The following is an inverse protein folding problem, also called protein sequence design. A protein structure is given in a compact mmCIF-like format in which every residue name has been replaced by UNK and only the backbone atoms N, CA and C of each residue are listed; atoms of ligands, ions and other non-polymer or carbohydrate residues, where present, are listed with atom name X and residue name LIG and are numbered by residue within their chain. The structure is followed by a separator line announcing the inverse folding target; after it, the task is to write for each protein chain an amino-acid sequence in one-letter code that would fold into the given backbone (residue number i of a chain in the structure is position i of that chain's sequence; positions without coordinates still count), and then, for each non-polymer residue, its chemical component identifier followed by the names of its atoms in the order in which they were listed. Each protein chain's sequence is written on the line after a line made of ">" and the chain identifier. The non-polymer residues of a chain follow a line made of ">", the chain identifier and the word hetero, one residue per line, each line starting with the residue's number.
data_IF_185358281384
#
_entry.id   IF_185358281384
#
_cell.length_a   1.000
_cell.length_b   1.000
_cell.length_c   1.000
_cell.angle_alpha   90.00
_cell.angle_beta   90.00
_cell.angle_gamma   90.00
#
_symmetry.space_group_name_H-M   'P 1'
#
loop_
_entity.id
_entity.type
_entity.pdbx_description
1 polymer ?
#
# COMPACT_ATOMS: atom_id res chain seq x y z
N UNK A 1 22.34 -6.91 -9.40
CA UNK A 1 21.62 -5.11 -9.24
C UNK A 1 21.65 -4.60 -10.78
N UNK A 2 20.65 -3.85 -10.55
CA UNK A 2 19.63 -3.28 -11.94
C UNK A 2 19.93 -1.78 -11.92
N UNK A 3 20.22 -0.71 -11.18
CA UNK A 3 20.65 0.27 -10.85
C UNK A 3 19.26 1.41 -10.78
N UNK A 4 18.45 0.66 -9.54
CA UNK A 4 17.54 1.17 -9.18
C UNK A 4 17.41 2.41 -8.20
N UNK A 5 16.73 3.75 -8.32
CA UNK A 5 16.82 4.52 -6.96
C UNK A 5 16.11 4.35 -6.37
N UNK A 6 14.86 3.85 -6.02
CA UNK A 6 13.92 3.27 -5.49
C UNK A 6 13.10 1.97 -6.13
N UNK A 7 12.32 1.56 -4.48
CA UNK A 7 11.23 0.60 -4.64
C UNK A 7 10.42 1.28 -3.99
N UNK A 8 9.14 0.80 -4.90
CA UNK A 8 7.41 1.31 -4.34
C UNK A 8 6.72 0.23 -4.45
N UNK A 9 6.19 0.57 -3.37
CA UNK A 9 5.58 -0.73 -2.80
C UNK A 9 3.80 -0.56 -2.71
N UNK A 10 2.38 -1.11 -2.39
CA UNK A 10 1.13 -0.82 -2.39
C UNK A 10 0.78 -0.72 -1.15
N UNK A 11 0.64 -0.20 -0.43
CA UNK A 11 -0.26 -0.14 1.08
C UNK A 11 -1.66 -0.33 0.96
N UNK A 12 -2.43 -1.22 1.68
CA UNK A 12 -3.71 -1.09 2.13
C UNK A 12 -3.86 -1.57 3.39
N UNK A 13 -4.81 -0.63 3.90
CA UNK A 13 -5.76 -1.35 5.23
C UNK A 13 -6.96 -1.71 4.93
N UNK A 14 -6.82 -2.79 4.55
CA UNK A 14 -8.24 -3.67 4.15
C UNK A 14 -9.52 -3.45 4.39
N UNK A 15 -10.03 -3.49 5.77
CA UNK A 15 -11.22 -3.10 6.05
C UNK A 15 -11.42 -1.64 5.75
N UNK A 16 -10.66 -0.72 5.73
CA UNK A 16 -10.67 0.95 5.40
C UNK A 16 -11.26 0.57 3.95
N UNK A 17 -9.93 0.10 3.22
CA UNK A 17 -10.46 0.52 1.28
C UNK A 17 -11.36 -0.61 1.06
N UNK A 18 -12.01 -1.78 1.33
CA UNK A 18 -12.95 -2.13 0.98
C UNK A 18 -14.41 -2.69 1.58
N UNK A 19 -15.49 -2.76 1.36
CA UNK A 19 -16.79 -3.01 2.12
C UNK A 19 -16.24 -4.53 2.64
N UNK A 20 -17.43 -4.79 3.37
CA UNK A 20 -17.60 -6.66 3.94
C UNK A 20 -18.02 -7.41 2.12
N UNK A 21 -18.73 -6.72 1.23
CA UNK A 21 -19.24 -7.69 0.04
C UNK A 21 -18.14 -7.84 -0.65
N UNK A 22 -16.98 -6.55 -0.77
CA UNK A 22 -16.25 -6.35 -1.43
C UNK A 22 -15.08 -8.02 -1.29
N UNK A 23 -14.55 -7.71 0.23
CA UNK A 23 -13.91 -8.88 0.85
C UNK A 23 -14.16 -10.45 0.76
N UNK A 24 -15.50 -10.45 1.12
CA UNK A 24 -16.04 -11.78 0.59
C UNK A 24 -16.36 -12.86 -0.35
N UNK A 25 -16.06 -11.59 -1.70
CA UNK A 25 -16.56 -11.98 -2.72
C UNK A 25 -15.66 -13.08 -3.00
N UNK A 26 -16.10 -13.95 -3.88
CA UNK A 26 -15.10 -15.62 -4.46
C UNK A 26 -14.52 -14.51 -5.33
N UNK A 27 -13.05 -15.50 -4.88
CA UNK A 27 -12.37 -14.76 -5.74
C UNK A 27 -11.35 -16.42 -6.48
N UNK A 28 -12.24 -17.06 -7.89
CA UNK A 28 -11.73 -17.71 -8.67
C UNK A 28 -10.48 -17.95 -9.69
N UNK A 29 -9.85 -17.14 -9.53
CA UNK A 29 -8.47 -16.78 -9.84
C UNK A 29 -7.56 -17.95 -10.07
N UNK A 30 -7.01 -18.72 -11.13
CA UNK A 30 -5.89 -19.86 -11.00
C UNK A 30 -4.71 -19.48 -10.15
N UNK A 31 -4.46 -18.10 -9.98
CA UNK A 31 -3.86 -17.54 -9.01
C UNK A 31 -4.22 -16.75 -7.59
N UNK A 32 -5.56 -17.17 -7.22
CA UNK A 32 -5.74 -16.46 -6.17
C UNK A 32 -5.06 -17.38 -4.58
N UNK A 33 -4.66 -16.82 -4.05
CA UNK A 33 -4.14 -17.01 -2.49
C UNK A 33 -5.30 -17.01 -1.53
N UNK A 34 -6.26 -17.92 -1.60
CA UNK A 34 -7.78 -17.68 -0.61
C UNK A 34 -9.04 -18.09 -1.90
N UNK A 35 -9.69 -18.56 -1.21
CA UNK A 35 -11.49 -18.73 -1.53
C UNK A 35 -11.94 -17.22 -1.91
N UNK A 36 -11.47 -16.16 -1.26
CA UNK A 36 -12.37 -14.81 -1.20
C UNK A 36 -10.82 -13.91 -1.65
N UNK A 37 -11.83 -12.92 -2.23
CA UNK A 37 -11.22 -11.32 -2.61
C UNK A 37 -10.19 -11.06 -1.41
N UNK A 38 -11.03 -11.13 -0.02
CA UNK A 38 -10.51 -10.44 1.30
C UNK A 38 -8.88 -11.46 1.31
N UNK A 39 -9.15 -12.83 1.56
CA UNK A 39 -8.02 -13.69 1.49
C UNK A 39 -6.62 -13.49 0.41
N UNK A 40 -7.32 -13.14 -0.91
CA UNK A 40 -6.23 -12.76 -1.58
C UNK A 40 -5.31 -11.92 -1.29
N UNK A 41 -6.09 -10.81 -0.85
CA UNK A 41 -5.42 -8.94 -0.43
C UNK A 41 -4.62 -9.23 0.64
N UNK A 42 -5.34 -10.39 1.56
CA UNK A 42 -4.36 -10.41 3.25
C UNK A 42 -3.19 -11.20 2.63
N UNK A 43 -3.20 -12.46 2.38
CA UNK A 43 -2.07 -12.66 1.93
C UNK A 43 -0.94 -11.53 1.00
N UNK A 44 -1.08 -11.00 0.49
CA UNK A 44 -0.47 -10.06 -0.45
C UNK A 44 -0.26 -8.97 0.44
N UNK A 45 -0.67 -8.81 1.53
CA UNK A 45 -0.67 -6.95 2.19
C UNK A 45 0.40 -7.56 3.61
N UNK A 46 1.41 -6.71 3.14
CA UNK A 46 2.87 -6.72 4.35
C UNK A 46 1.68 -6.37 5.26
N UNK A 47 2.11 -6.37 6.74
CA UNK A 47 2.11 -6.02 7.95
C UNK A 47 3.16 -4.43 8.01
N UNK A 48 2.66 -3.97 9.42
CA UNK A 48 3.63 -2.88 9.30
C UNK A 48 5.11 -2.48 10.02
N UNK A 49 5.35 -3.66 10.29
CA UNK A 49 6.70 -4.04 10.89
C UNK A 49 7.92 -4.93 9.53
N UNK A 50 6.70 -5.27 8.74
CA UNK A 50 7.72 -5.91 7.30
C UNK A 50 7.73 -4.68 6.70
N UNK A 51 6.49 -3.69 6.46
CA UNK A 51 7.21 -2.01 5.79
C UNK A 51 8.66 -1.61 6.59
N UNK A 52 8.87 -1.75 7.84
CA UNK A 52 9.56 -0.90 8.82
C UNK A 52 11.27 -1.55 8.05
N UNK A 53 10.78 -2.93 8.18
CA UNK A 53 11.97 -4.20 7.65
C UNK A 53 12.51 -3.47 6.35
N UNK A 54 11.10 -3.92 5.22
CA UNK A 54 12.00 -2.96 3.56
C UNK A 54 12.35 -1.66 3.95
N UNK A 55 11.90 -1.12 3.94
CA UNK A 55 12.73 0.87 4.86
C UNK A 55 13.95 0.57 5.33
N UNK A 56 14.45 -0.26 5.90
CA UNK A 56 15.66 0.07 6.74
C UNK A 56 16.55 -1.10 5.71
N UNK A 57 15.79 -2.05 5.53
CA UNK A 57 16.89 -2.65 4.22
C UNK A 57 17.24 -1.50 2.66
N UNK A 58 16.09 -0.75 2.14
CA UNK A 58 16.09 0.17 1.27
C UNK A 58 17.11 0.93 1.00
N UNK A 59 17.29 1.43 2.92
CA UNK A 59 18.86 2.27 3.34
C UNK A 59 19.83 1.38 3.17
N UNK A 60 19.52 0.45 3.63
CA UNK A 60 21.00 -0.25 3.38
C UNK A 60 21.94 -0.45 2.26
N UNK A 61 20.96 -0.69 1.21
CA UNK A 61 21.32 -0.88 0.11
C UNK A 61 21.25 0.62 -0.55
N UNK A 62 21.43 1.54 -0.02
CA UNK A 62 21.32 2.89 -0.50
C UNK A 62 20.20 3.40 -1.83
N UNK A 63 19.27 2.93 -1.44
CA UNK A 63 18.04 3.20 -2.62
C UNK A 63 16.95 4.16 -1.95
N UNK A 64 15.94 4.85 -2.04
CA UNK A 64 14.94 5.22 -1.89
C UNK A 64 13.27 4.41 -1.23
N UNK A 65 12.81 4.66 -0.45
CA UNK A 65 11.52 3.65 -0.21
C UNK A 65 10.57 4.38 0.07
N UNK A 66 8.99 4.58 -0.92
CA UNK A 66 7.81 4.55 -1.09
C UNK A 66 6.88 3.59 -1.12
N UNK A 67 5.54 4.22 -0.86
CA UNK A 67 4.56 3.46 -1.27
C UNK A 67 3.40 4.27 -1.51
N UNK A 68 2.52 3.35 -2.64
CA UNK A 68 1.27 4.15 -2.66
C UNK A 68 0.30 3.76 -1.62
N UNK A 69 -0.31 4.70 -0.53
CA UNK A 69 -1.26 4.54 0.37
C UNK A 69 -2.45 4.36 -0.72
N UNK A 70 -3.13 3.58 -0.44
CA UNK A 70 -4.51 2.94 -1.19
C UNK A 70 -5.74 3.41 -0.83
N UNK A 71 -5.72 3.73 0.47
CA UNK A 71 -6.82 4.19 1.57
C UNK A 71 -5.79 5.15 2.37
N UNK A 72 -7.17 5.87 3.32
CA UNK A 72 -6.54 7.12 4.21
C UNK A 72 -5.95 6.56 5.32
N UNK A 73 -6.26 5.37 6.29
CA UNK A 73 -5.17 5.06 6.89
C UNK A 73 -4.01 4.17 6.44
N UNK A 74 -3.62 3.93 5.55
CA UNK A 74 -2.59 3.52 4.08
C UNK A 74 -1.59 4.62 4.60
N UNK A 75 -2.15 5.82 4.31
CA UNK A 75 -1.31 7.35 4.14
C UNK A 75 -1.16 7.43 5.30
N UNK A 76 -1.67 7.53 6.46
CA UNK A 76 -1.47 7.92 7.82
C UNK A 76 -0.05 7.09 8.23
N UNK A 77 -0.05 5.83 7.96
CA UNK A 77 0.82 4.78 8.54
C UNK A 77 2.15 5.04 7.56
N UNK A 78 2.08 5.39 6.30
CA UNK A 78 3.12 6.00 5.39
C UNK A 78 3.64 7.31 5.75
N UNK A 79 2.90 7.66 6.50
CA UNK A 79 3.04 9.22 7.39
C UNK A 79 4.43 9.25 8.61
N UNK A 80 3.81 8.27 8.99
CA UNK A 80 4.37 7.61 10.30
C UNK A 80 5.86 7.52 10.03
N UNK A 81 5.43 6.29 8.91
CA UNK A 81 7.06 5.43 8.52
C UNK A 81 7.97 6.52 7.92
N UNK A 82 7.41 7.83 7.40
CA UNK A 82 8.30 9.36 7.22
C UNK A 82 9.11 8.49 5.25
N UNK A 83 7.70 8.20 4.76
CA UNK A 83 8.41 7.84 3.26
C UNK A 83 8.40 9.47 2.63
N UNK A 84 9.46 9.51 1.60
CA UNK A 84 9.88 10.89 1.09
C UNK A 84 8.87 11.30 0.11
N UNK A 85 7.98 10.60 -0.58
CA UNK A 85 6.73 10.80 -1.07
C UNK A 85 5.94 9.99 -1.32
N UNK A 86 4.31 10.50 -1.18
CA UNK A 86 3.55 9.60 -1.48
C UNK A 86 2.93 9.71 -2.84
N UNK A 87 2.81 7.77 -3.25
CA UNK A 87 2.24 8.12 -4.71
C UNK A 87 0.82 7.67 -5.02
N UNK A 88 0.34 8.28 -5.53
CA UNK A 88 -1.07 8.64 -5.92
C UNK A 88 -1.43 7.38 -6.71
N UNK A 89 -2.38 6.08 -6.60
CA UNK A 89 -2.86 5.56 -8.26
C UNK A 89 -3.73 5.98 -8.66
N UNK A 90 -3.53 5.64 -10.04
CA UNK A 90 -4.67 5.88 -10.84
C UNK A 90 -6.06 5.72 -10.87
N UNK A 91 -6.54 4.82 -10.56
CA UNK A 91 -7.95 4.75 -9.69
C UNK A 91 -8.24 5.63 -8.82
N UNK A 92 -7.51 6.20 -8.25
CA UNK A 92 -7.84 7.45 -7.14
C UNK A 92 -7.48 8.79 -7.67
N UNK A 93 -7.23 9.04 -9.02
CA UNK A 93 -6.95 10.27 -9.63
C UNK A 93 -7.83 11.28 -9.09
N UNK A 94 -9.05 10.74 -9.51
CA UNK A 94 -10.44 11.63 -9.36
C UNK A 94 -11.27 11.55 -7.89
N UNK A 95 -10.74 11.03 -6.99
CA UNK A 95 -10.97 10.95 -5.22
C UNK A 95 -10.25 11.86 -4.58
N UNK A 96 -10.94 13.12 -5.12
CA UNK A 96 -10.66 14.60 -4.33
C UNK A 96 -10.44 14.54 -2.89
N UNK A 97 -11.26 13.84 -2.35
CA UNK A 97 -11.27 13.58 -0.84
C UNK A 97 -9.80 13.39 -0.33
N UNK A 98 -9.59 11.96 -1.08
CA UNK A 98 -8.58 11.36 -0.77
C UNK A 98 -7.01 11.94 -1.02
N UNK A 99 -7.18 13.07 -2.11
CA UNK A 99 -6.28 13.70 -2.56
C UNK A 99 -5.76 15.10 -1.55
N UNK A 100 -7.09 15.66 -1.04
CA UNK A 100 -7.12 16.77 -0.06
C UNK A 100 -6.31 16.27 1.33
N UNK A 101 -6.80 15.28 1.99
CA UNK A 101 -6.26 14.31 2.84
C UNK A 101 -4.83 13.98 3.14
N UNK A 102 -4.18 13.56 1.57
CA UNK A 102 -3.30 13.20 1.65
C UNK A 102 -2.00 14.33 1.24
N UNK A 103 -2.55 15.55 0.53
CA UNK A 103 -1.97 16.63 0.28
C UNK A 103 -1.55 17.42 1.96
N UNK A 104 -2.63 17.32 2.47
CA UNK A 104 -2.20 17.21 4.63
C UNK A 104 -1.33 16.75 5.06
N UNK A 105 -0.52 15.98 4.58
CA UNK A 105 0.55 15.27 5.11
C UNK A 105 1.80 14.93 4.32
N UNK A 106 3.12 16.43 4.73
CA UNK A 106 3.57 16.86 4.03
C UNK A 106 3.47 18.45 3.62
#
# INVERSE_FOLDING_TARGET
>A
ECGADCAKFQKSELEYKFNKKALERPYTSPHSWGKTYGEHKRHLEFNHDQYRELQKYAKEIGIYFTASGMDEMAVEFLHELEVPFFKVGSGDTNNLPYIKKTAQKG
#
